data_IF_028082808350
#
_entry.id   IF_028082808350
#
_cell.length_a   1.000
_cell.length_b   1.000
_cell.length_c   1.000
_cell.angle_alpha   90.00
_cell.angle_beta   90.00
_cell.angle_gamma   90.00
#
_symmetry.space_group_name_H-M   'P 1'
#
loop_
_entity.id
_entity.type
_entity.pdbx_description
1 polymer ?
#
# COMPACT_ATOMS: atom_id res chain seq x y z
N UNK A 1 9.94 -15.17 16.80
CA UNK A 1 9.23 -14.73 18.02
C UNK A 1 7.56 -13.79 16.93
N UNK A 2 6.86 -13.76 18.47
CA UNK A 2 5.67 -13.13 17.65
C UNK A 2 5.15 -12.39 16.60
N UNK A 3 6.75 -11.13 17.32
CA UNK A 3 6.20 -10.00 16.22
C UNK A 3 6.77 -10.21 15.12
N UNK A 4 8.02 -11.17 14.70
CA UNK A 4 8.24 -11.41 13.17
C UNK A 4 7.48 -12.34 12.44
N UNK A 5 6.75 -13.04 13.26
CA UNK A 5 5.62 -13.52 12.34
C UNK A 5 4.67 -12.82 11.97
N UNK A 6 4.24 -12.16 13.20
CA UNK A 6 2.92 -11.33 12.86
C UNK A 6 3.76 -10.15 11.69
N UNK A 7 4.67 -9.71 11.55
CA UNK A 7 4.78 -8.58 10.48
C UNK A 7 4.89 -9.20 8.88
N UNK A 8 5.62 -10.97 9.13
CA UNK A 8 6.12 -11.85 7.97
C UNK A 8 4.11 -12.12 7.55
N UNK A 9 3.46 -12.62 8.02
CA UNK A 9 2.22 -12.46 8.02
C UNK A 9 1.36 -11.26 7.49
N UNK A 10 1.50 -10.09 8.16
CA UNK A 10 0.93 -8.99 7.25
C UNK A 10 1.62 -8.66 6.05
N UNK A 11 3.11 -8.76 5.91
CA UNK A 11 3.86 -8.81 4.38
C UNK A 11 3.56 -9.46 3.25
N UNK A 12 2.84 -10.77 3.45
CA UNK A 12 2.55 -11.60 2.83
C UNK A 12 0.86 -11.06 2.32
N UNK A 13 0.10 -10.86 3.44
CA UNK A 13 -0.94 -10.45 3.09
C UNK A 13 -1.08 -9.18 2.48
N UNK A 14 -0.47 -8.31 2.60
CA UNK A 14 -0.73 -6.93 2.08
C UNK A 14 0.53 -7.08 0.42
N UNK A 15 0.89 -7.68 -0.24
CA UNK A 15 1.25 -8.22 -1.01
C UNK A 15 0.07 -8.84 -2.06
N UNK A 16 -0.12 -9.87 -1.35
CA UNK A 16 -1.02 -10.60 -2.11
C UNK A 16 -2.34 -9.56 -2.69
N UNK A 17 -2.55 -9.09 -1.85
CA UNK A 17 -3.78 -7.70 -1.64
C UNK A 17 -3.65 -6.40 -2.72
N UNK A 18 -1.95 -5.88 -2.89
CA UNK A 18 -2.00 -4.94 -4.24
C UNK A 18 -1.74 -6.05 -5.12
N UNK A 19 -1.22 -7.45 -5.38
CA UNK A 19 -1.48 -7.92 -6.68
C UNK A 19 -2.56 -8.47 -6.82
N UNK A 20 -3.65 -9.06 -6.24
CA UNK A 20 -5.09 -8.89 -7.44
C UNK A 20 -5.56 -7.28 -7.10
N UNK A 21 -5.43 -6.62 -6.54
CA UNK A 21 -5.91 -5.28 -6.81
C UNK A 21 -5.44 -4.53 -8.13
N UNK A 22 -4.24 -4.56 -8.59
CA UNK A 22 -3.72 -4.27 -10.15
C UNK A 22 -4.25 -5.18 -10.88
N UNK A 23 -4.65 -6.15 -10.63
CA UNK A 23 -5.02 -6.93 -11.84
C UNK A 23 -6.54 -6.44 -12.20
N UNK A 24 -7.61 -6.28 -11.08
CA UNK A 24 -9.01 -5.92 -11.13
C UNK A 24 -8.88 -4.09 -11.67
N UNK A 25 -8.20 -3.61 -11.34
CA UNK A 25 -8.11 -2.22 -11.13
C UNK A 25 -7.30 -1.62 -12.99
N UNK A 26 -6.44 -2.64 -13.47
CA UNK A 26 -6.13 -2.69 -14.98
C UNK A 26 -4.65 -1.42 -14.35
N UNK A 27 -4.21 -1.58 -13.19
CA UNK A 27 -3.03 -1.08 -12.95
C UNK A 27 -1.91 -1.81 -13.06
N UNK A 28 -0.68 -1.28 -12.50
CA UNK A 28 0.76 -2.15 -12.39
C UNK A 28 1.29 -1.50 -10.75
N UNK A 29 2.05 -2.62 -10.20
CA UNK A 29 3.01 -2.65 -9.01
C UNK A 29 3.93 -1.66 -9.54
N UNK A 30 4.95 -1.02 -8.90
CA UNK A 30 6.25 -0.93 -8.97
C UNK A 30 7.03 -1.68 -9.56
N UNK A 31 7.37 -1.54 -10.83
CA UNK A 31 8.12 -2.15 -11.08
C UNK A 31 10.04 -2.34 -10.84
N UNK A 32 10.50 -1.19 -10.04
CA UNK A 32 11.78 -1.15 -9.53
C UNK A 32 11.04 -1.94 -7.45
N UNK A 33 12.39 -3.11 -7.61
CA UNK A 33 11.79 -3.93 -6.44
C UNK A 33 12.04 -3.45 -4.95
N UNK A 34 13.55 -2.61 -5.23
CA UNK A 34 13.46 -2.07 -3.76
C UNK A 34 12.07 -0.63 -3.18
N UNK A 35 11.79 -0.12 -3.89
CA UNK A 35 10.88 0.77 -3.77
C UNK A 35 9.82 0.46 -3.77
N UNK A 36 9.43 -0.89 -4.16
CA UNK A 36 8.33 -1.23 -4.20
C UNK A 36 8.08 -2.33 -2.69
N UNK A 37 9.26 -2.85 -2.02
CA UNK A 37 9.39 -3.62 -0.67
C UNK A 37 9.61 -2.87 -0.06
N UNK A 38 9.94 -1.56 -0.16
CA UNK A 38 9.88 -0.44 1.03
C UNK A 38 8.65 -0.18 1.35
N UNK A 39 7.52 0.25 0.11
CA UNK A 39 6.43 0.15 0.61
C UNK A 39 5.72 -0.77 0.95
N UNK A 40 5.78 -1.96 0.57
CA UNK A 40 4.97 -2.96 1.29
C UNK A 40 5.11 -3.45 2.41
N UNK A 41 6.43 -3.12 3.04
CA UNK A 41 6.77 -3.26 4.40
C UNK A 41 6.35 -1.92 5.06
N UNK A 42 6.01 -1.15 4.85
CA UNK A 42 5.75 -0.01 5.57
C UNK A 42 4.32 -0.32 5.85
N UNK A 43 3.48 -0.66 4.68
CA UNK A 43 2.43 -0.94 4.73
C UNK A 43 1.98 -2.52 6.06
N UNK A 44 3.26 -3.26 5.69
CA UNK A 44 3.15 -4.41 6.85
C UNK A 44 3.10 -3.53 7.94
N UNK A 45 3.91 -2.73 8.09
CA UNK A 45 4.14 -2.22 9.70
C UNK A 45 2.64 -1.57 10.03
N UNK A 46 2.23 -0.90 9.58
CA UNK A 46 1.42 -0.31 9.51
C UNK A 46 -0.06 -1.60 10.04
N UNK A 47 0.05 -2.21 8.98
CA UNK A 47 -1.07 -3.43 9.68
C UNK A 47 -1.09 -3.84 10.97
N UNK A 48 0.45 -4.50 11.46
CA UNK A 48 0.37 -4.91 12.39
C UNK A 48 0.38 -3.98 13.67
N UNK A 49 0.43 -2.62 13.78
CA UNK A 49 0.69 -1.55 14.58
C UNK A 49 -0.56 -0.64 14.65
N UNK A 50 -1.60 -0.80 13.81
CA UNK A 50 -2.60 -0.73 13.64
C UNK A 50 -3.60 -1.61 13.30
N UNK A 51 -3.68 -2.17 13.20
CA UNK A 51 -4.92 -3.21 12.23
C UNK A 51 -5.15 -2.60 11.19
N UNK A 52 -4.75 -1.53 10.43
CA UNK A 52 -5.24 -1.46 8.97
C UNK A 52 -3.85 -0.95 8.32
N UNK A 53 -4.11 -1.36 6.70
CA UNK A 53 -2.55 -1.11 6.00
C UNK A 53 -2.62 0.47 5.64
N UNK A 54 -2.33 0.98 6.84
CA UNK A 54 -2.62 2.71 6.03
C UNK A 54 -0.90 2.72 5.06
N UNK A 55 -1.28 3.86 3.88
CA UNK A 55 -0.23 3.97 3.36
C UNK A 55 0.77 4.57 3.85
N UNK A 56 2.19 4.58 3.87
CA UNK A 56 3.26 5.10 5.11
C UNK A 56 3.46 6.06 4.72
N UNK A 57 3.05 6.72 3.22
CA UNK A 57 3.56 7.92 2.86
C UNK A 57 2.16 8.98 3.40
N UNK A 58 1.44 8.68 4.49
CA UNK A 58 0.58 9.26 5.39
C UNK A 58 0.86 9.54 6.43
N UNK A 59 0.70 10.25 7.21
CA UNK A 59 0.85 9.98 8.79
C UNK A 59 -0.48 9.97 9.48
N UNK A 60 -0.51 9.18 10.38
CA UNK A 60 -1.75 8.17 11.07
C UNK A 60 -1.87 8.92 12.31
N UNK A 61 -3.07 9.57 11.72
CA UNK A 61 -3.78 10.52 13.33
C UNK A 61 -4.14 9.81 14.34
N UNK A 62 -4.63 9.07 14.39
CA UNK A 62 -5.54 8.03 15.66
C UNK A 62 -6.48 7.51 15.59
N UNK A 63 -7.22 8.97 14.58
CA UNK A 63 -8.89 9.29 14.43
C UNK A 63 -9.14 7.87 13.44
N UNK A 64 -10.00 6.96 13.54
CA UNK A 64 -10.14 5.55 12.25
C UNK A 64 -10.97 6.65 11.14
N UNK A 65 -11.83 7.66 11.81
CA UNK A 65 -12.51 8.44 10.55
C UNK A 65 -11.47 9.05 9.60
N UNK A 66 -10.90 9.77 10.06
CA UNK A 66 -10.01 10.61 9.38
C UNK A 66 -9.11 9.72 8.66
N UNK A 67 -8.42 8.61 9.08
CA UNK A 67 -6.94 7.52 8.78
C UNK A 67 -7.96 6.81 7.80
N UNK A 68 -8.86 6.81 7.55
CA UNK A 68 -10.14 5.50 6.49
C UNK A 68 -9.75 5.52 5.31
N UNK A 69 -9.31 7.09 5.36
CA UNK A 69 -9.49 7.93 3.59
C UNK A 69 -7.80 7.06 2.84
N UNK A 70 -6.88 6.52 3.93
CA UNK A 70 -5.33 6.52 4.12
C UNK A 70 -5.21 4.85 3.81
N UNK A 71 -6.22 4.38 3.74
CA UNK A 71 -6.11 2.46 3.86
C UNK A 71 -6.22 2.36 2.43
N UNK A 72 -4.61 1.62 2.20
CA UNK A 72 -3.89 1.37 0.49
C UNK A 72 -5.49 0.50 0.32
N UNK A 73 -5.54 0.49 -0.93
CA UNK A 73 -4.85 1.36 -1.56
C UNK A 73 -6.00 3.05 -1.35
N UNK A 74 -5.56 4.00 -1.03
CA UNK A 74 -5.71 5.29 -0.65
C UNK A 74 -7.13 5.76 -1.69
N UNK A 75 -7.57 6.90 -0.74
CA UNK A 75 -8.87 7.78 -1.80
C UNK A 75 -8.21 8.03 -2.92
N UNK A 76 -6.93 8.90 -3.21
CA UNK A 76 -6.36 9.96 -4.06
C UNK A 76 -5.58 8.89 -5.16
N UNK A 77 -5.69 7.90 -4.73
CA UNK A 77 -4.33 7.01 -5.68
C UNK A 77 -4.49 6.61 -7.51
N UNK A 78 -6.13 6.87 -7.66
CA UNK A 78 -6.56 6.71 -9.07
C UNK A 78 -6.31 8.37 -10.03
N UNK A 79 -6.49 9.38 -8.96
CA UNK A 79 -6.22 10.70 -9.58
C UNK A 79 -4.81 10.59 -9.41
N UNK A 80 -3.74 10.05 -8.60
CA UNK A 80 -2.50 10.61 -8.73
C UNK A 80 -1.92 9.58 -9.13
N UNK A 81 -2.52 8.22 -9.60
CA UNK A 81 -1.95 7.72 -11.20
C UNK A 81 -2.15 8.62 -12.59
N UNK A 82 -3.73 8.81 -12.87
CA UNK A 82 -4.06 9.54 -13.95
C UNK A 82 -2.88 10.65 -14.02
N UNK A 83 -2.74 11.67 -13.02
CA UNK A 83 -1.91 13.01 -13.03
C UNK A 83 -0.64 12.57 -13.61
N UNK A 84 0.22 11.45 -12.78
CA UNK A 84 1.71 11.58 -12.63
C UNK A 84 2.20 9.96 -12.71
N UNK A 85 1.32 9.13 -13.10
CA UNK A 85 1.22 8.17 -13.60
C UNK A 85 1.87 6.60 -12.33
N UNK A 86 1.67 7.62 -11.48
CA UNK A 86 2.04 6.25 -9.87
C UNK A 86 1.40 7.42 -9.08
N UNK A 87 0.48 6.60 -8.07
CA UNK A 87 0.55 7.20 -6.43
C UNK A 87 1.70 7.47 -5.79
N UNK A 88 1.25 8.51 -4.87
CA UNK A 88 2.19 9.21 -4.00
C UNK A 88 2.96 8.58 -3.18
N UNK A 89 2.46 7.28 -2.93
CA UNK A 89 4.09 6.13 -2.77
C UNK A 89 5.00 4.97 -3.61
N UNK A 90 4.05 5.59 -4.76
CA UNK A 90 4.81 4.66 -5.88
C UNK A 90 4.47 3.23 -5.88
N UNK A 91 3.55 2.40 -5.02
CA UNK A 91 3.15 1.26 -5.51
C UNK A 91 2.32 1.36 -6.58
N UNK A 92 1.34 1.79 -6.72
CA UNK A 92 0.87 1.72 -7.90
C UNK A 92 1.38 2.52 -8.59
N UNK A 93 0.73 2.07 -10.36
CA UNK A 93 1.51 2.90 -11.42
C UNK A 93 0.61 2.54 -12.93
N UNK A 94 0.82 3.63 -13.50
CA UNK A 94 -0.39 3.80 -14.89
C UNK A 94 0.66 2.17 -15.35
N UNK A 95 -0.49 1.39 -15.95
CA UNK A 95 -0.08 0.12 -16.95
C UNK A 95 0.62 0.71 -17.90
N UNK A 96 1.68 -0.04 -18.67
CA UNK A 96 2.26 0.30 -19.68
C UNK A 96 2.09 -0.95 -19.97
N UNK A 97 2.38 -0.64 -21.37
CA UNK A 97 2.03 -2.09 -22.62
C UNK A 97 3.05 -1.85 -23.31
#
# INVERSE_FOLDING_TARGET
MADDEKFRAALERVTRQAERYVERAGLALQPDRAQRDYVLQGLARNLVKYGRAYCPCREVAGDPQKDRANICPCRTHRAEVAQSGQCECGLFMRKTN
#
